data_IF_176750394340
#
_entry.id   IF_176750394340
#
_cell.length_a   1.000
_cell.length_b   1.000
_cell.length_c   1.000
_cell.angle_alpha   90.00
_cell.angle_beta   90.00
_cell.angle_gamma   90.00
#
_symmetry.space_group_name_H-M   'P 1'
#
loop_
_entity.id
_entity.type
_entity.pdbx_description
1 polymer ?
#
# COMPACT_ATOMS: atom_id res chain seq x y z
N UNK A 1 -7.49 21.26 29.44
CA UNK A 1 -8.10 20.32 29.23
C UNK A 1 -7.44 18.52 28.29
N UNK A 2 -6.91 17.93 28.67
CA UNK A 2 -5.97 17.28 28.34
C UNK A 2 -7.05 15.86 27.44
N UNK A 3 -6.91 15.66 26.47
CA UNK A 3 -8.02 14.53 25.17
C UNK A 3 -7.56 13.48 25.32
N UNK A 4 -8.65 12.59 26.54
CA UNK A 4 -8.39 11.07 26.97
C UNK A 4 -8.31 10.30 25.17
N UNK A 5 -7.07 9.94 24.77
CA UNK A 5 -7.13 9.06 23.77
C UNK A 5 -7.67 8.01 24.23
N UNK A 6 -8.99 7.55 23.84
CA UNK A 6 -9.38 6.46 23.70
C UNK A 6 -8.81 5.22 23.29
N UNK A 7 -8.83 4.04 23.97
CA UNK A 7 -7.90 3.37 23.88
C UNK A 7 -8.43 2.36 22.07
N UNK A 8 -9.36 2.78 21.27
CA UNK A 8 -9.71 2.56 20.10
C UNK A 8 -8.95 3.57 19.13
N UNK A 9 -8.78 4.92 19.79
CA UNK A 9 -7.84 5.92 18.72
C UNK A 9 -6.78 5.67 18.35
N UNK A 10 -5.75 5.34 20.06
CA UNK A 10 -4.43 4.32 19.61
C UNK A 10 -4.45 3.02 18.90
N UNK A 11 -5.49 2.23 18.85
CA UNK A 11 -5.59 1.26 17.92
C UNK A 11 -5.59 1.44 16.44
N UNK A 12 -6.57 2.54 15.97
CA UNK A 12 -6.59 3.04 14.75
C UNK A 12 -5.53 3.73 14.28
N UNK A 13 -4.64 4.72 14.95
CA UNK A 13 -3.71 5.53 14.56
C UNK A 13 -2.44 3.98 14.66
N UNK A 14 -1.87 3.04 15.30
CA UNK A 14 -1.09 1.70 14.88
C UNK A 14 -1.60 1.59 13.87
N UNK A 15 -3.19 1.30 13.50
CA UNK A 15 -2.94 0.30 12.35
C UNK A 15 -2.60 1.45 11.38
N UNK A 16 -2.71 2.62 11.19
CA UNK A 16 -2.57 3.64 10.20
C UNK A 16 -1.51 3.63 10.09
N UNK A 17 -0.31 4.06 10.98
CA UNK A 17 0.77 3.83 10.67
C UNK A 17 1.42 2.42 10.06
N UNK A 18 1.25 1.54 10.48
CA UNK A 18 1.15 0.15 10.19
C UNK A 18 1.10 -0.05 8.51
N UNK A 19 -0.23 0.71 8.16
CA UNK A 19 -0.51 0.27 6.53
C UNK A 19 0.55 1.60 5.90
N UNK A 20 1.05 2.84 6.55
CA UNK A 20 1.71 3.49 6.02
C UNK A 20 3.09 3.41 5.53
N UNK A 21 3.49 2.67 6.60
CA UNK A 21 5.15 1.76 6.89
C UNK A 21 4.89 0.98 5.55
N UNK A 22 3.89 0.05 5.51
CA UNK A 22 3.93 -1.21 4.31
C UNK A 22 3.98 -0.49 3.15
N UNK A 23 2.87 0.71 3.10
CA UNK A 23 2.87 1.72 1.50
C UNK A 23 4.44 1.90 0.96
N UNK A 24 5.20 2.52 1.74
CA UNK A 24 6.24 3.09 1.73
C UNK A 24 7.63 1.70 1.44
N UNK A 25 7.56 1.06 2.65
CA UNK A 25 8.28 -0.22 2.00
C UNK A 25 8.01 -0.84 0.95
N UNK A 26 6.48 -0.96 0.36
CA UNK A 26 6.43 -1.19 -0.96
C UNK A 26 6.83 -0.69 -2.18
N UNK A 27 6.81 0.94 -1.76
CA UNK A 27 6.86 1.46 -2.98
C UNK A 27 7.98 1.41 -3.88
N UNK A 28 9.31 0.63 -3.90
CA UNK A 28 10.55 0.78 -4.42
C UNK A 28 10.64 -0.97 -5.16
N UNK A 29 9.10 -1.54 -4.44
CA UNK A 29 9.38 -2.59 -5.42
C UNK A 29 8.26 -2.24 -6.30
N UNK A 30 7.09 -1.54 -6.31
CA UNK A 30 6.30 -0.79 -7.65
C UNK A 30 6.93 0.06 -8.56
N UNK A 31 8.15 0.42 -8.28
CA UNK A 31 9.01 1.39 -8.73
C UNK A 31 9.60 0.62 -9.98
N UNK A 32 10.45 -0.82 -9.32
CA UNK A 32 11.12 -1.78 -10.17
C UNK A 32 10.21 -2.38 -10.98
N UNK A 33 9.02 -2.86 -10.53
CA UNK A 33 7.72 -3.43 -11.77
C UNK A 33 7.32 -2.52 -12.79
N UNK A 34 7.44 -1.26 -12.52
CA UNK A 34 6.62 -0.05 -13.48
C UNK A 34 8.25 -0.04 -14.24
N UNK A 35 9.14 -0.61 -14.21
CA UNK A 35 10.48 -0.35 -15.11
C UNK A 35 10.03 -1.75 -16.00
N UNK A 36 10.23 -2.97 -15.43
CA UNK A 36 9.85 -3.90 -16.04
C UNK A 36 8.55 -4.54 -16.55
N UNK A 37 7.79 -4.21 -16.38
CA UNK A 37 6.21 -4.75 -16.72
C UNK A 37 5.65 -3.56 -16.94
N UNK A 38 5.53 -2.41 -17.81
CA UNK A 38 5.27 -0.72 -17.72
C UNK A 38 4.22 -0.42 -16.66
N UNK A 39 4.24 0.87 -16.56
CA UNK A 39 3.77 1.30 -15.50
C UNK A 39 2.03 1.02 -15.02
N UNK A 40 1.61 0.43 -15.98
CA UNK A 40 0.10 0.10 -16.12
C UNK A 40 -0.33 -0.59 -14.64
N UNK A 41 -2.06 -0.80 -14.14
CA UNK A 41 -2.18 -0.87 -13.41
C UNK A 41 -1.98 -2.74 -13.58
N UNK A 42 -2.62 -3.19 -14.40
CA UNK A 42 -2.50 -4.31 -15.11
C UNK A 42 -1.61 -4.97 -14.57
N UNK A 43 -0.14 -4.72 -15.71
CA UNK A 43 0.94 -4.87 -15.45
C UNK A 43 1.59 -4.83 -14.54
N UNK A 44 1.55 -4.14 -13.17
CA UNK A 44 1.99 -4.03 -12.01
C UNK A 44 0.90 -5.35 -10.96
N UNK A 45 -0.01 -5.09 -11.20
CA UNK A 45 -0.78 -6.37 -10.51
C UNK A 45 -0.41 -8.02 -10.96
N UNK A 46 -0.52 -7.94 -12.19
CA UNK A 46 0.01 -9.50 -12.95
C UNK A 46 2.09 -9.40 -12.31
N UNK A 47 2.36 -8.70 -12.19
CA UNK A 47 3.72 -8.75 -11.40
C UNK A 47 3.56 -9.23 -10.42
N UNK A 48 3.03 -8.14 -9.05
CA UNK A 48 2.92 -8.35 -7.55
C UNK A 48 2.05 -9.75 -7.20
N UNK A 49 1.12 -10.18 -8.05
CA UNK A 49 0.96 -11.77 -7.84
C UNK A 49 1.86 -12.81 -8.25
N UNK A 50 2.47 -12.53 -9.36
CA UNK A 50 3.70 -13.57 -9.87
C UNK A 50 4.37 -13.50 -8.99
N UNK A 51 4.90 -12.48 -8.57
CA UNK A 51 6.31 -12.84 -7.21
C UNK A 51 5.66 -13.22 -5.68
N UNK A 52 4.23 -13.52 -5.44
CA UNK A 52 3.62 -13.94 -4.32
C UNK A 52 3.84 -12.57 -3.00
N UNK A 53 3.35 -11.42 -3.70
CA UNK A 53 3.66 -10.30 -2.82
C UNK A 53 2.27 -10.42 -1.73
N UNK A 54 2.43 -10.20 -0.55
CA UNK A 54 1.22 -10.34 0.33
C UNK A 54 0.52 -8.94 0.56
N UNK A 55 -0.88 -9.04 0.06
CA UNK A 55 -1.78 -7.72 0.76
C UNK A 55 -1.64 -7.05 2.21
N UNK A 56 -1.93 -6.27 2.40
CA UNK A 56 -1.53 -5.69 4.04
C UNK A 56 -2.74 -6.24 4.60
N UNK A 57 -3.59 -6.67 3.97
CA UNK A 57 -4.90 -7.28 4.96
C UNK A 57 -5.01 -8.90 4.47
N UNK A 58 -4.16 -9.67 4.42
CA UNK A 58 -4.26 -10.98 3.71
C UNK A 58 -5.17 -11.14 2.06
N UNK A 59 -4.41 -12.15 1.65
CA UNK A 59 -4.41 -12.06 0.00
C UNK A 59 -3.04 -12.12 -0.64
N UNK A 60 -3.30 -13.12 -1.73
CA UNK A 60 -1.70 -12.70 -2.82
C UNK A 60 -2.27 -12.35 -4.29
N UNK A 61 -2.95 -12.52 -4.27
CA UNK A 61 -4.22 -11.80 -5.46
C UNK A 61 -3.91 -10.54 -5.63
N UNK A 62 -3.02 -9.66 -6.59
CA UNK A 62 -3.33 -8.76 -6.87
C UNK A 62 -4.25 -8.35 -7.95
N UNK A 63 -4.86 -7.12 -8.05
CA UNK A 63 -6.30 -6.62 -8.77
C UNK A 63 -5.75 -5.50 -9.48
N UNK A 64 -6.18 -5.33 -10.67
CA UNK A 64 -6.00 -3.38 -11.36
C UNK A 64 -6.68 -2.69 -10.36
N UNK A 65 -7.79 -2.78 -9.46
CA UNK A 65 -8.11 -1.83 -8.61
C UNK A 65 -7.11 -1.55 -7.54
N UNK A 66 -6.53 -2.74 -6.99
CA UNK A 66 -6.04 -2.38 -5.35
C UNK A 66 -4.10 -1.52 -5.51
N UNK A 67 -4.10 -1.91 -7.33
CA UNK A 67 -2.97 -1.19 -7.54
C UNK A 67 -3.31 0.16 -7.78
N UNK A 68 -4.66 0.63 -8.40
CA UNK A 68 -4.83 1.74 -8.59
C UNK A 68 -4.96 2.89 -6.97
N UNK A 69 -5.68 2.18 -6.14
CA UNK A 69 -6.28 2.72 -4.90
C UNK A 69 -4.25 2.60 -4.07
N UNK A 70 -3.61 2.12 -4.30
CA UNK A 70 -2.68 1.86 -3.85
C UNK A 70 -1.22 3.13 -4.23
N UNK A 71 -1.30 3.11 -6.21
CA UNK A 71 -0.63 4.25 -6.30
C UNK A 71 -0.97 5.41 -6.25
N UNK A 72 -2.40 5.74 -6.38
CA UNK A 72 -3.01 6.94 -5.49
C UNK A 72 -2.86 7.58 -4.29
N UNK A 73 -3.00 6.18 -2.99
CA UNK A 73 -2.35 6.76 -1.89
C UNK A 73 -0.62 7.16 -1.45
N UNK A 74 -0.26 6.14 -2.29
CA UNK A 74 1.08 6.94 -2.44
C UNK A 74 1.29 8.31 -2.62
N UNK A 75 1.06 8.91 -3.70
CA UNK A 75 0.75 9.97 -4.41
C UNK A 75 0.28 11.07 -3.56
N UNK A 76 -0.93 10.93 -2.79
CA UNK A 76 -1.03 11.66 -1.62
C UNK A 76 -0.43 11.51 -0.20
N UNK A 77 0.56 10.51 -0.23
CA UNK A 77 1.54 10.75 1.08
C UNK A 77 3.19 11.51 0.65
N UNK A 78 3.11 11.55 -0.54
CA UNK A 78 4.44 12.03 -0.87
C UNK A 78 4.24 13.90 -1.21
N UNK A 79 2.72 13.87 -1.71
CA UNK A 79 2.57 15.33 -1.60
C UNK A 79 2.04 15.73 -0.47
N UNK A 80 1.88 15.15 0.74
CA UNK A 80 1.69 15.56 2.16
C UNK A 80 2.96 15.90 2.95
#
# INVERSE_FOLDING_TARGET
>A
MAALLRKGDAGRDAATARARRYRRDLAPVLAAIAVEAGGTPEGIAASLTRRGVRKPRGGRVWTPPDVRRLLSRLAAETAS
#
